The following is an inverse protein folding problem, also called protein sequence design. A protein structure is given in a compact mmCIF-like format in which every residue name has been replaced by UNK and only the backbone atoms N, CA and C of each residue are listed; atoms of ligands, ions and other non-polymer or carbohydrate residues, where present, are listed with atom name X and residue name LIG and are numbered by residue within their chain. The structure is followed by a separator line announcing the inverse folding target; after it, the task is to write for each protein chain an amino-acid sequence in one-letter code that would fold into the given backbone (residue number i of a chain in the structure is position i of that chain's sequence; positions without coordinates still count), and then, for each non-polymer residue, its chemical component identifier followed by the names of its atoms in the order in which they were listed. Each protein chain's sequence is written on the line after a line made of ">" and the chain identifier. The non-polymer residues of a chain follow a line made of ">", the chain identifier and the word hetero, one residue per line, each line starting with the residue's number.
data_IF_177394261141
#
_entry.id   IF_177394261141
#
_cell.length_a   1.000
_cell.length_b   1.000
_cell.length_c   1.000
_cell.angle_alpha   90.00
_cell.angle_beta   90.00
_cell.angle_gamma   90.00
#
_symmetry.space_group_name_H-M   'P 1'
#
loop_
_entity.id
_entity.type
_entity.pdbx_description
1 polymer ?
#
# COMPACT_ATOMS: atom_id res chain seq x y z
N UNK A 1 0.43 28.55 -16.76
CA UNK A 1 0.24 27.10 -16.73
C UNK A 1 -0.02 26.59 -15.37
N UNK A 2 -1.31 25.58 -14.92
CA UNK A 2 -0.90 25.08 -13.68
C UNK A 2 -0.24 23.38 -13.85
N UNK A 3 0.11 23.39 -14.94
CA UNK A 3 1.29 21.56 -15.15
C UNK A 3 2.07 22.04 -14.73
N UNK A 4 2.34 20.76 -13.32
CA UNK A 4 3.34 20.51 -12.85
C UNK A 4 4.63 19.63 -13.73
N UNK A 5 3.73 18.95 -14.38
CA UNK A 5 4.31 18.00 -15.20
C UNK A 5 4.32 17.81 -16.73
N UNK A 6 4.71 18.16 -17.57
CA UNK A 6 4.35 17.74 -19.17
C UNK A 6 4.28 16.46 -19.13
N UNK A 7 2.85 16.11 -19.37
CA UNK A 7 2.17 14.91 -19.35
C UNK A 7 0.88 14.52 -20.24
N UNK A 8 0.97 13.06 -20.90
CA UNK A 8 -0.53 13.29 -21.38
C UNK A 8 -1.27 13.53 -20.80
N UNK A 9 -1.59 13.28 -19.43
CA UNK A 9 -2.58 13.75 -18.49
C UNK A 9 -2.85 14.62 -18.03
N UNK A 10 -1.50 15.70 -17.75
CA UNK A 10 -1.51 17.28 -17.40
C UNK A 10 -2.59 18.24 -19.06
N UNK A 11 -1.84 17.30 -19.82
CA UNK A 11 -2.06 17.88 -20.96
C UNK A 11 -4.02 17.57 -21.70
N UNK A 12 -4.13 16.71 -20.63
CA UNK A 12 -6.12 15.92 -20.88
C UNK A 12 -5.90 15.37 -22.22
N UNK A 13 -5.02 14.54 -22.97
CA UNK A 13 -5.24 13.82 -23.76
C UNK A 13 -4.81 11.92 -23.11
N UNK A 14 -4.60 12.17 -21.81
CA UNK A 14 -5.22 10.56 -21.16
C UNK A 14 -5.08 10.96 -19.91
N UNK A 15 -5.88 9.66 -19.48
CA UNK A 15 -6.21 9.43 -17.74
C UNK A 15 -5.36 8.73 -17.51
N UNK A 16 -4.97 8.70 -15.79
CA UNK A 16 -4.02 8.01 -15.05
C UNK A 16 -4.74 6.61 -14.63
N UNK A 17 -3.90 5.43 -14.35
CA UNK A 17 -4.79 4.34 -13.82
C UNK A 17 -4.91 4.68 -12.11
N UNK A 18 -5.71 4.32 -11.77
CA UNK A 18 -5.95 4.73 -10.25
C UNK A 18 -6.55 3.38 -9.50
N UNK A 19 -6.29 3.07 -8.21
CA UNK A 19 -6.91 1.73 -7.57
C UNK A 19 -8.42 2.38 -7.09
N UNK A 20 -9.34 1.08 -7.13
CA UNK A 20 -10.32 0.97 -6.45
C UNK A 20 -10.36 0.51 -4.63
N UNK A 21 -10.85 1.56 -4.20
CA UNK A 21 -10.58 1.39 -2.51
C UNK A 21 -11.95 0.61 -2.27
N UNK A 22 -11.29 -0.61 -1.05
CA UNK A 22 -12.40 -1.40 -0.59
C UNK A 22 -11.90 -1.17 1.08
N UNK A 23 -13.14 -0.73 1.83
CA UNK A 23 -13.10 -0.27 3.04
C UNK A 23 -13.44 -1.04 4.18
N UNK A 24 -13.07 -1.40 5.05
CA UNK A 24 -13.24 -2.29 6.34
C UNK A 24 -14.88 -2.18 6.32
N UNK A 25 -15.12 -3.95 6.37
CA UNK A 25 -16.71 -4.07 6.89
C UNK A 25 -16.65 -5.34 7.20
N UNK A 26 -17.93 -5.93 7.44
CA UNK A 26 -18.04 -7.32 7.09
C UNK A 26 -17.52 -7.61 5.65
N UNK A 27 -17.58 -9.67 5.78
CA UNK A 27 -17.11 -10.43 4.79
C UNK A 27 -18.15 -10.04 3.32
N UNK A 28 -19.69 -9.55 3.65
CA UNK A 28 -20.70 -9.30 2.31
C UNK A 28 -20.73 -7.90 1.72
N UNK A 29 -20.32 -7.30 2.71
CA UNK A 29 -20.18 -5.69 2.31
C UNK A 29 -18.55 -5.45 1.64
N UNK A 30 -17.81 -5.97 2.20
CA UNK A 30 -16.74 -6.14 1.18
C UNK A 30 -16.57 -6.31 -0.47
N UNK A 31 -17.07 -7.54 -0.06
CA UNK A 31 -17.33 -8.71 -1.16
C UNK A 31 -18.12 -7.29 -2.66
N UNK A 32 -19.43 -6.76 -1.96
CA UNK A 32 -19.74 -6.15 -2.60
C UNK A 32 -19.63 -5.02 -2.72
N UNK A 33 -18.63 -4.31 -2.28
CA UNK A 33 -17.89 -2.98 -2.80
C UNK A 33 -16.65 -3.86 -3.99
N UNK A 34 -16.18 -4.79 -3.64
CA UNK A 34 -15.47 -5.14 -5.32
C UNK A 34 -16.07 -5.69 -5.96
N UNK A 35 -17.20 -6.15 -6.38
CA UNK A 35 -17.91 -6.82 -6.88
C UNK A 35 -18.20 -4.87 -7.74
N UNK A 36 -18.60 -4.10 -7.83
CA UNK A 36 -19.22 -2.82 -8.15
C UNK A 36 -17.33 -2.31 -8.72
N UNK A 37 -16.62 -2.26 -7.57
CA UNK A 37 -15.39 -1.54 -8.35
C UNK A 37 -15.37 -2.42 -9.53
N UNK A 38 -15.00 -4.26 -9.68
CA UNK A 38 -14.99 -4.19 -10.86
C UNK A 38 -15.77 -4.08 -11.95
N UNK A 39 -16.78 -4.24 -11.88
CA UNK A 39 -18.08 -3.52 -12.68
C UNK A 39 -17.77 -2.13 -13.28
N UNK A 40 -16.88 -1.55 -12.92
CA UNK A 40 -16.60 -0.04 -13.18
C UNK A 40 -15.28 -0.24 -13.38
N UNK A 41 -14.87 -1.42 -13.85
CA UNK A 41 -13.86 -1.18 -14.98
C UNK A 41 -11.99 -1.07 -14.33
N UNK A 42 -12.35 -1.01 -12.51
CA UNK A 42 -10.63 -1.37 -11.64
C UNK A 42 -10.36 -2.54 -12.18
N UNK A 43 -8.70 -2.85 -12.27
CA UNK A 43 -7.86 -3.35 -12.68
C UNK A 43 -6.97 -3.48 -10.90
N UNK A 44 -6.67 -2.76 -10.52
CA UNK A 44 -6.06 -2.64 -9.30
C UNK A 44 -6.84 -2.28 -7.81
N UNK A 45 -7.33 -2.80 -7.13
CA UNK A 45 -7.51 -3.01 -5.88
C UNK A 45 -7.41 -3.20 -4.85
N UNK A 46 -7.35 -1.96 -3.85
CA UNK A 46 -6.32 -1.63 -2.36
C UNK A 46 -7.45 -2.14 -1.41
N UNK A 47 -7.07 -3.23 -0.44
CA UNK A 47 -8.66 -3.22 0.67
C UNK A 47 -7.61 -2.85 2.04
N UNK A 48 -8.20 -2.18 2.74
CA UNK A 48 -8.19 -2.05 4.32
C UNK A 48 -8.11 -3.66 4.94
N UNK A 49 -6.97 -3.87 5.60
CA UNK A 49 -6.94 -4.93 6.54
C UNK A 49 -6.52 -4.42 8.05
N UNK A 50 -7.02 -4.96 9.08
CA UNK A 50 -6.19 -5.05 10.49
C UNK A 50 -7.36 -4.72 11.73
N UNK A 51 -8.84 -4.94 10.75
CA UNK A 51 -10.10 -4.36 11.76
C UNK A 51 -10.67 -5.13 11.89
N UNK A 52 -10.49 -6.30 11.55
CA UNK A 52 -11.75 -7.80 12.03
C UNK A 52 -10.52 -8.75 11.76
N UNK A 53 -10.94 -10.03 12.54
CA UNK A 53 -10.11 -10.94 12.58
C UNK A 53 -9.56 -11.48 11.07
N UNK A 54 -7.97 -11.68 11.41
CA UNK A 54 -7.30 -11.92 10.27
C UNK A 54 -7.68 -13.32 9.12
N UNK A 55 -8.47 -14.26 10.01
CA UNK A 55 -8.98 -15.35 9.22
C UNK A 55 -10.16 -14.66 8.49
N UNK A 56 -10.57 -14.05 8.39
CA UNK A 56 -12.00 -13.50 8.07
C UNK A 56 -11.36 -12.75 6.63
N UNK A 57 -10.20 -12.04 7.04
CA UNK A 57 -9.23 -11.30 6.58
C UNK A 57 -8.81 -11.92 4.91
N UNK A 58 -8.10 -13.53 5.64
CA UNK A 58 -7.93 -14.26 4.45
C UNK A 58 -8.75 -14.66 4.11
N UNK A 59 -9.52 -15.34 4.46
CA UNK A 59 -10.83 -16.07 3.90
C UNK A 59 -11.42 -15.26 2.93
N UNK A 60 -11.55 -13.87 2.93
CA UNK A 60 -12.16 -12.38 1.93
C UNK A 60 -11.07 -12.86 0.67
N UNK A 61 -10.22 -12.66 1.14
CA UNK A 61 -8.71 -12.57 -0.17
C UNK A 61 -8.97 -13.45 -0.77
N UNK A 62 -8.85 -15.05 -0.17
CA UNK A 62 -8.69 -16.19 -1.13
C UNK A 62 -10.35 -16.28 -1.45
N UNK A 63 -11.40 -15.44 -1.18
CA UNK A 63 -12.61 -15.69 -2.33
C UNK A 63 -12.57 -15.10 -3.00
N UNK A 64 -11.80 -14.07 -3.11
CA UNK A 64 -11.58 -12.89 -4.30
C UNK A 64 -10.53 -13.41 -5.24
N UNK A 65 -9.73 -14.36 -5.51
CA UNK A 65 -8.77 -14.95 -6.33
C UNK A 65 -8.68 -16.08 -6.21
N UNK A 66 -10.29 -16.69 -5.75
CA UNK A 66 -11.08 -17.71 -6.56
C UNK A 66 -11.99 -17.70 -7.82
N UNK A 67 -12.24 -16.11 -7.69
CA UNK A 67 -13.03 -15.11 -8.85
C UNK A 67 -12.31 -14.84 -9.91
N UNK A 68 -11.12 -14.37 -9.59
CA UNK A 68 -10.46 -13.27 -10.40
C UNK A 68 -8.75 -13.42 -9.90
N UNK A 69 -7.97 -13.99 -11.07
CA UNK A 69 -7.10 -14.45 -11.04
C UNK A 69 -6.28 -12.75 -10.48
N UNK A 70 -4.90 -13.27 -10.33
CA UNK A 70 -3.74 -11.72 -10.54
C UNK A 70 -3.58 -10.88 -11.44
N UNK A 71 -3.86 -11.89 -13.04
CA UNK A 71 -3.26 -11.39 -14.09
C UNK A 71 -5.04 -10.22 -14.54
N UNK A 72 -5.85 -10.26 -13.78
CA UNK A 72 -6.77 -9.84 -13.85
C UNK A 72 -7.17 -8.58 -13.10
N UNK A 73 -7.02 -8.61 -11.67
CA UNK A 73 -6.65 -7.92 -10.62
C UNK A 73 -5.50 -8.01 -10.30
N UNK A 74 -4.92 -6.69 -9.73
CA UNK A 74 -3.96 -6.34 -8.80
C UNK A 74 -4.54 -5.97 -7.56
N UNK A 75 -4.09 -6.79 -6.50
CA UNK A 75 -4.87 -6.43 -4.81
C UNK A 75 -3.43 -6.25 -4.29
N UNK A 76 -4.30 -4.99 -3.49
CA UNK A 76 -2.87 -4.90 -2.58
C UNK A 76 -4.05 -4.39 -1.34
N UNK A 77 -2.80 -4.69 -0.14
CA UNK A 77 -3.27 -4.59 1.28
C UNK A 77 -2.76 -3.36 1.75
N UNK A 78 -4.03 -2.74 3.20
CA UNK A 78 -3.24 -1.63 3.47
C UNK A 78 -3.71 -2.05 5.45
N UNK A 79 -2.67 -2.43 5.93
CA UNK A 79 -3.27 -2.35 7.45
C UNK A 79 -2.94 -0.99 8.32
N UNK A 80 -2.57 0.04 7.91
CA UNK A 80 -2.10 0.97 8.70
C UNK A 80 -1.89 0.58 10.05
N UNK A 81 -0.70 0.21 10.32
CA UNK A 81 0.21 -0.32 11.53
C UNK A 81 -0.64 -1.23 12.21
N UNK A 82 -1.98 -1.76 11.88
CA UNK A 82 -1.98 -3.08 12.84
C UNK A 82 -1.82 -4.25 13.24
N UNK A 83 -0.65 -4.09 12.63
CA UNK A 83 -0.33 -5.79 13.15
C UNK A 83 1.08 -5.44 14.29
N UNK A 84 0.91 -6.77 15.02
CA UNK A 84 1.89 -6.63 16.53
C UNK A 84 3.44 -6.79 15.51
N UNK A 85 4.60 -6.39 15.93
CA UNK A 85 5.70 -6.93 15.54
C UNK A 85 6.07 -8.31 15.58
N UNK A 86 5.39 -9.24 16.92
CA UNK A 86 5.55 -10.25 17.03
C UNK A 86 4.69 -11.48 16.28
N UNK A 87 3.56 -10.98 15.69
CA UNK A 87 2.73 -11.87 14.47
C UNK A 87 2.87 -11.16 13.32
N UNK A 88 3.40 -10.53 13.08
CA UNK A 88 3.43 -9.29 11.82
C UNK A 88 4.39 -10.32 10.50
N UNK A 89 5.49 -10.82 10.83
CA UNK A 89 6.45 -11.97 9.89
C UNK A 89 5.40 -13.09 9.58
N UNK A 90 4.43 -13.74 10.07
CA UNK A 90 3.79 -14.79 10.51
C UNK A 90 2.37 -14.34 9.46
N UNK A 91 1.51 -13.53 9.72
CA UNK A 91 0.91 -12.53 8.78
C UNK A 91 1.24 -12.29 7.17
N UNK A 92 2.37 -11.51 7.08
CA UNK A 92 3.22 -11.41 5.52
C UNK A 92 3.04 -12.73 4.91
N UNK A 93 3.65 -13.89 5.69
CA UNK A 93 4.07 -14.83 4.94
C UNK A 93 2.92 -15.78 4.20
N UNK A 94 1.91 -15.95 5.20
CA UNK A 94 0.03 -16.50 4.78
C UNK A 94 -0.28 -15.18 3.52
N UNK A 95 -0.29 -13.81 3.76
CA UNK A 95 -0.77 -13.06 2.65
C UNK A 95 0.31 -13.44 1.53
N UNK A 96 0.99 -13.69 1.65
CA UNK A 96 2.12 -14.17 0.06
C UNK A 96 1.96 -14.93 -0.18
N UNK A 97 1.10 -15.89 -0.04
CA UNK A 97 0.54 -17.10 -1.00
C UNK A 97 -0.82 -16.64 -1.54
N UNK A 98 -1.30 -15.18 -1.78
CA UNK A 98 -2.04 -15.01 -2.56
C UNK A 98 -1.95 -13.86 -3.53
N UNK A 99 -0.75 -13.84 -4.05
CA UNK A 99 -0.55 -13.57 -5.40
C UNK A 99 -0.79 -12.02 -4.75
N UNK A 100 -0.57 -10.81 -3.95
CA UNK A 100 -0.76 -9.77 -3.28
C UNK A 100 0.35 -8.88 -3.71
N UNK A 101 0.14 -7.86 -4.55
CA UNK A 101 1.32 -6.80 -4.88
C UNK A 101 2.02 -6.22 -3.73
N UNK A 102 1.88 -5.74 -2.57
CA UNK A 102 2.42 -5.45 -1.53
C UNK A 102 0.83 -5.08 -0.50
N UNK A 103 1.99 -4.79 0.99
CA UNK A 103 0.93 -4.23 1.93
C UNK A 103 1.72 -3.12 2.20
N UNK A 104 0.30 -2.25 2.20
CA UNK A 104 1.23 -0.84 3.01
C UNK A 104 1.07 -0.87 4.54
N UNK A 105 2.05 -0.18 4.91
CA UNK A 105 2.54 -0.08 6.85
C UNK A 105 2.14 -1.65 7.62
N UNK A 106 2.36 -2.32 7.73
CA UNK A 106 1.85 -3.65 8.33
C UNK A 106 2.25 -2.90 9.86
N UNK A 107 3.34 -2.84 10.42
CA UNK A 107 2.91 -2.59 11.83
C UNK A 107 3.40 -0.73 12.33
N UNK A 108 3.12 -0.53 13.09
CA UNK A 108 2.84 0.79 13.58
C UNK A 108 4.14 1.73 13.23
N UNK A 109 4.43 2.78 13.15
CA UNK A 109 5.41 3.83 12.62
C UNK A 109 6.40 4.04 13.58
N UNK A 110 7.66 4.36 13.30
CA UNK A 110 8.47 4.64 14.60
C UNK A 110 9.16 3.48 15.19
N UNK A 111 8.83 2.26 14.34
CA UNK A 111 9.66 0.56 14.48
C UNK A 111 10.48 0.32 13.74
N UNK A 112 11.81 1.18 13.59
CA UNK A 112 12.72 1.20 12.36
C UNK A 112 13.23 -0.34 12.25
N UNK A 113 13.68 -0.73 13.31
CA UNK A 113 14.70 -1.58 13.08
C UNK A 113 13.80 -3.17 12.79
N UNK A 114 12.14 -3.31 13.68
CA UNK A 114 11.12 -4.25 13.23
C UNK A 114 10.99 -4.34 12.28
N UNK A 115 10.59 -3.30 11.54
CA UNK A 115 10.32 -3.00 9.87
C UNK A 115 11.27 -3.34 8.95
N UNK A 116 12.71 -2.96 9.13
CA UNK A 116 13.93 -2.99 8.23
C UNK A 116 13.98 -4.52 8.69
N UNK A 117 13.45 -5.09 9.34
CA UNK A 117 13.34 -6.57 9.52
C UNK A 117 12.47 -6.96 8.69
N UNK A 118 11.20 -6.96 8.77
CA UNK A 118 9.82 -7.56 8.28
C UNK A 118 10.25 -6.88 6.55
N UNK A 119 11.23 -5.97 6.15
CA UNK A 119 11.29 -5.59 4.56
C UNK A 119 12.35 -6.60 3.66
N UNK A 120 13.30 -7.01 4.93
CA UNK A 120 14.30 -7.53 4.27
C UNK A 120 14.13 -9.02 4.10
N UNK A 121 13.61 -9.63 5.16
CA UNK A 121 12.44 -10.88 5.35
C UNK A 121 11.31 -11.25 4.91
N UNK A 122 10.63 -10.80 4.29
CA UNK A 122 8.58 -10.65 3.86
C UNK A 122 9.00 -11.02 2.71
N UNK A 123 8.48 -12.27 2.25
CA UNK A 123 8.24 -12.29 0.87
C UNK A 123 7.11 -11.94 0.05
N UNK A 124 5.94 -10.94 1.10
CA UNK A 124 5.57 -10.00 0.30
C UNK A 124 5.72 -8.22 0.37
N UNK A 125 6.24 -7.85 -0.41
CA UNK A 125 6.53 -6.56 -0.52
C UNK A 125 6.33 -5.82 0.44
N UNK A 126 6.87 -4.74 1.00
CA UNK A 126 6.05 -3.54 1.94
C UNK A 126 6.11 -2.21 1.38
N UNK A 127 4.92 -1.22 1.59
CA UNK A 127 4.78 0.32 1.53
C UNK A 127 5.10 0.81 2.32
N UNK A 128 5.49 1.62 2.24
CA UNK A 128 5.68 2.51 3.46
C UNK A 128 4.65 3.80 3.38
N UNK A 129 3.55 4.09 4.62
CA UNK A 129 3.40 5.55 4.44
C UNK A 129 3.00 6.33 5.75
N UNK A 130 2.88 5.91 6.77
CA UNK A 130 2.72 6.54 8.08
C UNK A 130 3.97 6.96 9.01
N UNK A 131 5.09 5.81 8.21
CA UNK A 131 6.26 6.12 8.77
C UNK A 131 7.35 7.44 8.20
N UNK A 132 6.54 7.85 6.91
CA UNK A 132 7.23 8.78 6.31
C UNK A 132 6.23 10.21 6.58
N UNK A 133 5.45 10.01 7.31
CA UNK A 133 5.09 11.03 8.05
C UNK A 133 5.35 11.92 9.14
N UNK A 134 5.95 13.44 8.64
CA UNK A 134 6.26 14.33 9.55
C UNK A 134 8.02 13.97 9.43
N UNK A 135 8.40 13.55 8.55
CA UNK A 135 9.81 13.27 7.89
C UNK A 135 10.22 14.36 7.08
N UNK A 136 10.26 15.97 7.61
CA UNK A 136 10.25 16.57 6.53
C UNK A 136 11.71 16.98 6.05
N UNK A 137 13.01 17.01 6.64
CA UNK A 137 14.36 16.84 6.15
C UNK A 137 14.88 16.02 5.10
N UNK A 138 15.52 16.70 4.60
CA UNK A 138 16.05 15.64 3.24
C UNK A 138 17.14 14.53 4.19
N UNK A 139 17.98 14.67 5.29
CA UNK A 139 18.40 14.08 5.86
C UNK A 139 17.68 12.87 6.43
N UNK A 140 16.87 13.70 6.75
CA UNK A 140 15.63 12.53 7.51
C UNK A 140 15.24 11.73 6.54
N UNK A 141 14.58 11.84 5.61
CA UNK A 141 13.90 11.25 4.30
C UNK A 141 15.20 9.84 3.84
N UNK A 142 16.86 10.15 4.01
CA UNK A 142 17.74 9.78 3.81
C UNK A 142 18.04 8.39 4.43
N UNK A 143 18.17 8.83 5.48
CA UNK A 143 18.05 8.24 7.47
C UNK A 143 16.93 6.88 7.10
N UNK A 144 15.92 7.25 6.93
CA UNK A 144 14.53 6.26 7.49
C UNK A 144 14.42 5.49 5.95
N UNK A 145 14.99 5.81 4.56
CA UNK A 145 15.15 4.69 3.32
C UNK A 145 16.31 4.08 3.30
N UNK A 146 17.49 4.79 4.17
CA UNK A 146 18.37 3.59 4.27
C UNK A 146 18.39 2.30 5.31
N UNK A 147 17.87 2.78 6.54
CA UNK A 147 17.83 2.27 7.44
C UNK A 147 16.32 0.97 6.82
N UNK A 148 15.50 1.21 6.27
CA UNK A 148 14.58 0.56 6.16
C UNK A 148 14.45 -0.45 4.90
N UNK A 149 14.41 0.76 4.26
CA UNK A 149 14.61 0.05 2.50
C UNK A 149 13.37 -0.79 2.07
N UNK A 150 12.37 -0.10 2.05
CA UNK A 150 11.37 -0.59 1.74
C UNK A 150 11.47 -0.77 0.36
N UNK A 151 10.39 -1.55 -0.04
CA UNK A 151 10.51 -1.76 -1.99
C UNK A 151 9.34 -0.69 -2.18
N UNK A 152 8.50 -0.20 -1.74
CA UNK A 152 7.52 0.83 -2.28
C UNK A 152 7.35 2.22 -0.81
N UNK A 153 7.08 3.68 -1.62
CA UNK A 153 6.38 4.32 -0.24
C UNK A 153 5.43 4.65 -1.01
N UNK A 154 4.30 5.30 -0.19
CA UNK A 154 3.36 5.73 -0.86
C UNK A 154 3.15 7.51 0.05
N UNK A 155 2.93 8.55 -1.12
CA UNK A 155 2.99 9.77 -1.10
C UNK A 155 1.71 10.21 -0.88
N UNK A 156 2.30 11.55 -0.08
CA UNK A 156 0.98 12.07 0.04
C UNK A 156 1.03 13.95 -0.03
N UNK A 157 1.13 14.13 -1.16
CA UNK A 157 1.86 15.92 -1.21
C UNK A 157 1.53 16.82 -0.04
N UNK A 158 -0.01 16.33 0.27
CA UNK A 158 -0.30 17.49 1.81
C UNK A 158 0.30 17.43 3.03
N UNK A 159 0.75 15.95 3.17
CA UNK A 159 1.50 15.42 4.41
C UNK A 159 3.27 15.54 4.45
N UNK A 160 3.52 15.88 2.93
CA UNK A 160 4.79 15.54 2.85
C UNK A 160 5.89 16.76 2.12
N UNK A 161 4.90 17.63 2.84
CA UNK A 161 5.67 19.15 2.20
C UNK A 161 5.40 19.75 0.94
N UNK A 162 4.15 18.89 0.23
CA UNK A 162 3.85 19.72 -1.22
C UNK A 162 4.45 18.89 -2.15
N UNK A 163 4.29 19.24 -3.17
CA UNK A 163 5.05 19.12 -4.67
C UNK A 163 6.68 18.65 -4.36
N UNK A 164 7.77 20.07 -4.02
CA UNK A 164 8.85 19.90 -3.62
C UNK A 164 9.37 18.73 -2.31
N UNK A 165 8.25 18.33 -1.65
CA UNK A 165 8.76 17.39 -0.60
C UNK A 165 8.79 16.10 -1.59
N UNK A 166 7.38 16.29 -2.27
CA UNK A 166 7.63 15.01 -2.66
C UNK A 166 8.15 14.16 -3.78
N UNK A 167 8.93 15.53 -4.55
CA UNK A 167 9.73 15.01 -5.43
C UNK A 167 11.30 14.69 -4.94
N UNK A 168 11.43 15.58 -3.31
CA UNK A 168 12.03 15.12 -2.65
C UNK A 168 12.55 13.38 -2.17
N UNK A 169 11.51 12.56 -1.89
CA UNK A 169 11.04 11.85 -1.16
C UNK A 169 11.03 10.37 -3.03
N UNK A 170 10.63 10.87 -4.09
CA UNK A 170 10.67 10.26 -5.35
C UNK A 170 12.68 10.19 -5.64
N UNK A 171 13.26 11.66 -5.36
CA UNK A 171 14.56 11.20 -5.74
C UNK A 171 15.30 10.38 -5.32
N UNK A 172 14.81 10.29 -3.46
CA UNK A 172 15.81 9.32 -2.32
C UNK A 172 15.31 7.75 -2.64
N UNK A 173 14.61 7.61 -3.18
CA UNK A 173 13.60 6.56 -3.56
C UNK A 173 14.24 5.54 -4.52
N UNK A 174 14.55 6.27 -5.95
CA UNK A 174 15.04 5.60 -6.95
C UNK A 174 16.76 5.13 -6.72
#
# INVERSE_FOLDING_TARGET
>A
SWALCDTAFSRGEAGIPINGLIWMGDFDKMLSQIEKKMEAGFRCIKLKIGAINFEEELALLRHIRTRFSSKEIELRVDANGAFSPVDAMEKLKRLSELDLHSIEQPIRAGQWEEMARLTSESPLPIALDEELIGCNTLEGKQKLLSAIRPQYIILKPSLHGGVCGGNEWISEAE
#
